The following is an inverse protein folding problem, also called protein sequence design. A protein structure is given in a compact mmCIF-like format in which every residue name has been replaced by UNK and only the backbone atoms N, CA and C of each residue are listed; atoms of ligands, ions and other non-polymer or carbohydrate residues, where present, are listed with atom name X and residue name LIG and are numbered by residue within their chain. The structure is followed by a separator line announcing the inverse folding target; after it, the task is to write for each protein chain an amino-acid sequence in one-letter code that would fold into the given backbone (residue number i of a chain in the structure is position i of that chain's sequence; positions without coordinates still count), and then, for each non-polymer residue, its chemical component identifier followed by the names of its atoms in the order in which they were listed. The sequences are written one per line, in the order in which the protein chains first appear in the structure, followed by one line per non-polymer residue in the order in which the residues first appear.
data_IF_557530339950
#
_entry.id   IF_557530339950
#
_cell.length_a   1.000
_cell.length_b   1.000
_cell.length_c   1.000
_cell.angle_alpha   90.00
_cell.angle_beta   90.00
_cell.angle_gamma   90.00
#
_symmetry.space_group_name_H-M   'P 1'
#
loop_
_entity.id
_entity.type
_entity.pdbx_description
1 polymer ?
#
# COMPACT_ATOMS: atom_id res chain seq x y z
N UNK A 1 44.45 9.44 25.76
CA UNK A 1 42.79 9.77 26.11
C UNK A 1 42.35 10.06 24.73
N UNK A 2 43.23 10.49 23.60
CA UNK A 2 42.52 10.21 21.89
C UNK A 2 41.82 8.91 22.10
N UNK A 3 41.90 8.47 22.19
CA UNK A 3 42.00 7.06 21.77
C UNK A 3 40.49 6.42 22.44
N UNK A 4 39.95 6.76 23.94
CA UNK A 4 38.95 6.83 24.44
C UNK A 4 37.94 7.97 24.16
N UNK A 5 38.41 9.02 23.29
CA UNK A 5 37.42 9.83 22.63
C UNK A 5 36.74 9.68 21.69
N UNK A 6 37.52 9.17 20.90
CA UNK A 6 37.33 8.47 19.69
C UNK A 6 36.24 7.04 19.67
N UNK A 7 36.45 6.07 20.62
CA UNK A 7 35.31 4.82 21.25
C UNK A 7 34.66 5.60 21.56
N UNK A 8 34.18 6.41 22.72
CA UNK A 8 32.67 7.44 23.11
C UNK A 8 32.40 7.51 21.98
N UNK A 9 32.79 8.35 20.96
CA UNK A 9 32.36 9.12 19.85
C UNK A 9 31.56 7.89 18.52
N UNK A 10 32.46 6.70 18.87
CA UNK A 10 31.76 5.57 17.71
C UNK A 10 30.35 4.96 18.96
N UNK A 11 30.59 5.06 19.78
CA UNK A 11 29.20 4.54 20.42
C UNK A 11 28.00 5.31 20.67
N UNK A 12 28.29 6.83 20.67
CA UNK A 12 27.48 7.38 20.03
C UNK A 12 26.76 7.80 19.24
N UNK A 13 27.77 7.90 18.00
CA UNK A 13 27.47 7.70 16.57
C UNK A 13 25.92 6.00 16.58
N UNK A 14 26.75 5.10 17.44
CA UNK A 14 25.66 4.15 17.20
C UNK A 14 24.76 3.77 17.59
N UNK A 15 23.87 4.59 18.71
CA UNK A 15 22.59 4.66 19.45
C UNK A 15 21.94 5.61 18.84
N UNK A 16 22.30 6.85 17.63
CA UNK A 16 22.06 7.87 17.14
C UNK A 16 21.41 7.32 16.21
N UNK A 17 21.68 5.87 15.43
CA UNK A 17 21.23 4.84 14.27
C UNK A 17 19.98 4.49 14.37
N UNK A 18 19.24 4.42 15.96
CA UNK A 18 17.77 3.68 16.19
C UNK A 18 16.56 5.12 14.91
N UNK A 19 16.87 5.23 13.56
CA UNK A 19 15.67 5.24 13.35
C UNK A 19 14.88 4.61 13.05
N UNK A 20 13.63 4.18 13.18
CA UNK A 20 12.66 3.21 12.75
C UNK A 20 11.81 3.79 12.34
N UNK A 21 11.93 4.11 11.10
CA UNK A 21 11.00 4.19 10.05
C UNK A 21 10.95 2.70 9.33
N UNK A 22 10.65 1.88 9.84
CA UNK A 22 9.78 0.47 9.73
C UNK A 22 8.36 1.13 9.26
N UNK A 23 7.97 1.32 7.61
CA UNK A 23 6.68 1.19 7.65
C UNK A 23 6.18 -0.05 7.77
N UNK A 24 4.66 0.15 8.36
CA UNK A 24 4.39 -1.13 9.01
C UNK A 24 3.27 -1.52 7.68
N UNK A 25 3.91 -2.08 7.14
CA UNK A 25 3.44 -2.49 5.99
C UNK A 25 2.21 -3.51 5.90
N UNK A 26 2.20 -3.97 7.25
CA UNK A 26 0.91 -5.35 7.56
C UNK A 26 0.46 -4.60 8.74
N UNK A 27 -0.77 -4.07 8.47
CA UNK A 27 -2.00 -4.06 10.13
C UNK A 27 -2.59 -5.62 9.99
N UNK A 28 -1.59 -6.50 11.10
CA UNK A 28 -2.68 -7.38 11.45
C UNK A 28 -3.90 -7.24 12.74
N UNK A 29 -3.78 -6.42 12.94
CA UNK A 29 -4.92 -6.33 14.11
C UNK A 29 -6.28 -5.21 13.56
N UNK A 30 -6.09 -5.16 12.37
CA UNK A 30 -7.43 -4.91 11.03
C UNK A 30 -7.81 -5.97 10.71
N UNK A 31 -9.55 -5.90 10.55
CA UNK A 31 -10.22 -6.72 9.92
C UNK A 31 -9.89 -6.73 8.76
N UNK A 32 -9.73 -7.42 7.70
CA UNK A 32 -9.48 -7.02 6.27
C UNK A 32 -10.52 -8.31 5.45
N UNK A 33 -10.81 -7.16 4.78
CA UNK A 33 -12.08 -8.15 3.98
C UNK A 33 -12.33 -7.94 2.70
N UNK A 34 -12.46 -8.56 1.57
CA UNK A 34 -12.63 -8.02 -0.12
C UNK A 34 -13.90 -8.47 -0.79
N UNK A 35 -14.17 -7.44 -1.75
CA UNK A 35 -14.88 -7.15 -2.80
C UNK A 35 -14.46 -7.77 -3.68
N UNK A 36 -15.28 -8.70 -4.07
CA UNK A 36 -14.68 -9.39 -5.71
C UNK A 36 -15.57 -8.59 -6.69
N UNK A 37 -14.99 -8.20 -7.67
CA UNK A 37 -15.71 -8.23 -8.83
C UNK A 37 -15.16 -9.22 -10.11
N UNK A 38 -15.57 -8.90 -11.34
CA UNK A 38 -15.26 -9.91 -12.36
C UNK A 38 -13.76 -9.15 -12.93
N UNK A 39 -13.32 -7.89 -12.71
CA UNK A 39 -12.21 -7.11 -13.27
C UNK A 39 -11.24 -7.39 -11.91
N UNK A 40 -11.59 -6.99 -11.08
CA UNK A 40 -10.65 -6.53 -9.75
C UNK A 40 -11.33 -6.71 -8.24
N UNK A 41 -10.39 -7.16 -7.68
CA UNK A 41 -10.19 -7.45 -6.08
C UNK A 41 -10.13 -6.06 -5.26
N UNK A 42 -11.27 -5.83 -4.12
CA UNK A 42 -10.56 -4.98 -3.84
C UNK A 42 -10.89 -4.69 -1.98
N UNK A 43 -9.55 -5.22 -1.18
CA UNK A 43 -8.96 -5.20 -0.14
C UNK A 43 -9.60 -4.18 0.42
N UNK A 44 -9.71 -4.07 1.70
CA UNK A 44 -10.30 -3.15 2.82
C UNK A 44 -10.13 -3.06 3.78
N UNK A 45 -9.92 -2.52 5.12
CA UNK A 45 -10.27 -2.59 6.68
C UNK A 45 -11.38 -2.40 7.10
N UNK A 46 -11.68 -2.81 8.24
CA UNK A 46 -13.00 -2.27 9.13
C UNK A 46 -13.23 -0.51 9.01
N UNK A 47 -14.41 -0.43 8.44
CA UNK A 47 -14.02 1.19 8.18
C UNK A 47 -14.22 1.88 6.94
N UNK A 48 -13.41 1.09 6.09
CA UNK A 48 -13.41 1.65 4.89
C UNK A 48 -14.06 0.48 3.57
N UNK A 49 -15.27 0.17 4.26
CA UNK A 49 -16.30 -0.41 3.17
C UNK A 49 -16.50 0.25 2.05
N UNK A 50 -17.41 1.55 2.69
CA UNK A 50 -17.79 2.11 1.86
C UNK A 50 -16.96 2.88 0.85
N UNK A 51 -15.77 3.28 1.00
CA UNK A 51 -14.30 3.35 -0.31
C UNK A 51 -14.21 2.08 -0.78
N UNK A 52 -14.30 1.04 -0.74
CA UNK A 52 -14.42 -0.03 -1.33
C UNK A 52 -15.49 -0.44 -2.20
N UNK A 53 -16.45 -0.34 -1.71
CA UNK A 53 -17.50 0.28 -2.77
C UNK A 53 -17.88 0.64 -3.74
N UNK A 54 -16.92 1.94 -3.67
CA UNK A 54 -17.27 3.20 -4.55
C UNK A 54 -16.09 2.77 -5.47
N UNK A 55 -14.75 2.44 -5.18
CA UNK A 55 -13.75 1.81 -5.99
C UNK A 55 -14.36 0.90 -6.88
N UNK A 56 -14.75 -0.24 -6.07
CA UNK A 56 -15.62 -1.27 -6.82
C UNK A 56 -16.25 -1.02 -7.94
N UNK A 57 -17.22 0.11 -8.08
CA UNK A 57 -17.90 0.66 -8.91
C UNK A 57 -17.21 1.15 -9.96
N UNK A 58 -16.64 2.48 -9.82
CA UNK A 58 -15.83 2.70 -10.28
C UNK A 58 -14.61 2.20 -11.70
N UNK A 59 -14.14 1.91 -10.88
CA UNK A 59 -12.97 0.79 -11.79
C UNK A 59 -13.75 -0.35 -12.65
N UNK A 60 -15.04 -1.00 -12.69
CA UNK A 60 -15.86 -1.52 -13.19
C UNK A 60 -16.23 -0.62 -13.81
N UNK A 61 -16.64 0.04 -13.90
CA UNK A 61 -17.11 0.80 -15.24
C UNK A 61 -16.67 1.37 -15.92
N UNK A 62 -15.16 2.26 -15.59
CA UNK A 62 -13.96 2.40 -16.45
C UNK A 62 -13.37 1.16 -17.41
N UNK A 63 -13.45 0.20 -16.62
CA UNK A 63 -12.52 -0.88 -17.12
C UNK A 63 -12.68 -1.27 -18.92
N UNK A 64 -13.54 -1.19 -19.42
CA UNK A 64 -13.92 -1.10 -20.79
C UNK A 64 -12.66 -0.20 -21.52
N UNK A 65 -13.82 1.34 -21.19
CA UNK A 65 -13.16 2.29 -21.75
C UNK A 65 -11.40 2.67 -22.00
N UNK A 66 -10.87 1.74 -20.83
CA UNK A 66 -9.48 1.96 -20.56
C UNK A 66 -8.63 0.96 -21.12
N UNK A 67 -8.87 -0.02 -20.68
CA UNK A 67 -8.70 -1.62 -21.56
C UNK A 67 -8.51 -1.03 -23.27
N UNK A 68 -9.68 -0.94 -23.55
CA UNK A 68 -9.67 -0.58 -25.01
C UNK A 68 -8.49 0.62 -25.40
N UNK A 69 -8.91 1.83 -24.79
CA UNK A 69 -8.06 2.94 -25.02
C UNK A 69 -6.12 2.47 -25.52
N UNK A 70 -5.82 1.72 -24.12
CA UNK A 70 -4.17 0.95 -24.35
C UNK A 70 -4.28 -0.31 -25.31
N UNK A 71 -5.23 -0.90 -25.88
CA UNK A 71 -5.20 -2.26 -26.50
C UNK A 71 -4.79 -3.28 -25.34
N UNK A 72 -4.84 -3.32 -24.35
CA UNK A 72 -4.24 -3.78 -22.98
C UNK A 72 -5.31 -4.80 -22.52
N UNK A 73 -5.74 -5.69 -22.21
CA UNK A 73 -6.34 -6.26 -20.83
C UNK A 73 -5.59 -7.07 -19.81
N UNK A 74 -5.49 -6.77 -18.25
CA UNK A 74 -4.44 -7.11 -17.37
C UNK A 74 -5.15 -8.90 -17.54
N UNK A 75 -4.08 -9.81 -17.64
CA UNK A 75 -4.59 -11.55 -17.64
C UNK A 75 -5.06 -11.76 -16.25
N UNK A 76 -5.18 -11.09 -15.27
CA UNK A 76 -5.83 -11.44 -13.77
C UNK A 76 -6.33 -10.29 -13.45
N UNK A 77 -7.38 -10.70 -12.53
CA UNK A 77 -7.38 -9.72 -11.42
C UNK A 77 -6.60 -8.57 -10.87
N UNK A 78 -7.15 -7.26 -11.30
CA UNK A 78 -5.98 -6.23 -10.39
C UNK A 78 -6.39 -5.77 -9.45
N UNK A 79 -5.66 -5.93 -8.52
CA UNK A 79 -6.30 -5.51 -6.86
C UNK A 79 -5.64 -4.09 -6.23
N UNK A 80 -6.88 -3.55 -5.55
CA UNK A 80 -6.66 -2.53 -5.11
C UNK A 80 -6.45 -2.77 -3.35
N UNK A 81 -6.09 -2.38 -2.62
CA UNK A 81 -5.88 -2.23 -1.14
C UNK A 81 -5.72 -1.08 -0.48
N UNK A 82 -7.04 -0.59 0.24
CA UNK A 82 -7.54 0.67 0.48
C UNK A 82 -6.76 0.67 2.22
N UNK A 83 -5.94 1.80 2.07
CA UNK A 83 -4.71 2.23 3.69
C UNK A 83 -5.46 3.44 4.03
N UNK A 84 -6.60 3.24 4.31
CA UNK A 84 -6.97 5.17 4.74
C UNK A 84 -6.94 4.15 6.27
N UNK A 85 -6.08 4.26 7.15
CA UNK A 85 -5.79 3.87 8.74
C UNK A 85 -4.58 4.70 9.29
N UNK A 86 -3.88 4.78 8.22
CA UNK A 86 -2.17 5.63 8.66
C UNK A 86 -2.35 7.52 8.36
N UNK A 87 -1.98 7.74 8.86
CA UNK A 87 -1.81 9.40 8.12
C UNK A 87 -1.09 9.77 7.57
N UNK A 88 -1.19 9.07 6.30
CA UNK A 88 -0.46 8.73 4.89
C UNK A 88 -1.31 9.00 3.82
N UNK A 89 -1.29 10.70 3.41
CA UNK A 89 -2.27 10.76 1.96
C UNK A 89 -1.88 10.75 1.00
N UNK A 90 -1.55 9.90 -0.07
CA UNK A 90 -0.66 9.35 -0.87
C UNK A 90 -1.74 7.72 -1.78
N UNK A 91 -0.96 7.40 -2.93
CA UNK A 91 -1.32 6.31 -3.40
C UNK A 91 -0.19 5.82 -4.22
N UNK A 92 -0.48 4.52 -5.18
CA UNK A 92 0.39 4.11 -6.25
C UNK A 92 0.10 2.90 -7.06
N UNK A 93 0.77 2.89 -7.97
CA UNK A 93 0.28 1.63 -9.01
C UNK A 93 1.72 0.61 -8.92
N UNK A 94 1.38 -0.15 -8.73
CA UNK A 94 2.46 -1.13 -8.88
C UNK A 94 2.53 -2.64 -9.82
N UNK A 95 2.67 -2.32 -11.18
CA UNK A 95 2.63 -3.16 -12.15
C UNK A 95 3.19 -5.02 -11.88
N UNK A 96 4.40 -4.79 -11.42
CA UNK A 96 4.76 -6.03 -10.93
C UNK A 96 3.72 -7.07 -9.85
N UNK A 97 3.16 -6.39 -9.09
CA UNK A 97 2.37 -7.15 -8.05
C UNK A 97 0.89 -7.22 -8.76
N UNK A 98 0.34 -6.29 -9.62
CA UNK A 98 -0.81 -6.16 -10.72
C UNK A 98 -1.62 -5.12 -9.60
N UNK A 99 -1.36 -4.55 -8.42
CA UNK A 99 -1.71 -3.83 -7.28
C UNK A 99 -1.63 -2.43 -7.44
N UNK A 100 -2.61 -1.59 -6.96
CA UNK A 100 -2.93 -0.43 -6.86
C UNK A 100 -3.09 -0.12 -5.38
N UNK A 101 -2.45 0.53 -4.59
CA UNK A 101 -2.77 1.38 -3.57
C UNK A 101 -3.37 2.58 -3.18
N UNK A 102 -4.33 2.56 -2.40
CA UNK A 102 -5.35 4.08 -2.14
C UNK A 102 -5.12 4.00 -0.97
#
# INVERSE_FOLDING_TARGET
MQSKLFLMLIVVLGISSRGFSQEDYNHPELDWNTIETKHFLIHFHNGAERTGREIAKVAESIYGPITSMYGHEPDQRVSFIVRDHDDYSNGGAYFYDNKIVI
#
